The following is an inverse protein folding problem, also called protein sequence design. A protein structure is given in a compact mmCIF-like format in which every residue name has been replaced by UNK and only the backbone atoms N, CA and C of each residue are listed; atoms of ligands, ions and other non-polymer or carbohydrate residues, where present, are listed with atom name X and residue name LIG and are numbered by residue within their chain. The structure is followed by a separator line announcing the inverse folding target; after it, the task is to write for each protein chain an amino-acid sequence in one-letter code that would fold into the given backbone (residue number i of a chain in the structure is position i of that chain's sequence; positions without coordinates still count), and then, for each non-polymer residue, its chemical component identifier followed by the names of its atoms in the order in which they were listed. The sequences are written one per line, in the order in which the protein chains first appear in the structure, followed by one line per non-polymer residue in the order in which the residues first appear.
data_IF_666472825442
#
_entry.id   IF_666472825442
#
_cell.length_a   1.000
_cell.length_b   1.000
_cell.length_c   1.000
_cell.angle_alpha   90.00
_cell.angle_beta   90.00
_cell.angle_gamma   90.00
#
_symmetry.space_group_name_H-M   'P 1'
#
loop_
_entity.id
_entity.type
_entity.pdbx_description
1 polymer ?
#
# COMPACT_ATOMS: atom_id res chain seq x y z
N UNK A 1 -13.67 -10.62 -6.35
CA UNK A 1 -12.95 -11.62 -7.47
C UNK A 1 -14.11 -12.88 -7.23
N UNK A 2 -14.40 -12.74 -8.84
CA UNK A 2 -15.58 -14.00 -9.26
C UNK A 2 -17.22 -13.79 -8.54
N UNK A 3 -17.04 -15.11 -7.83
CA UNK A 3 -18.28 -15.37 -6.91
C UNK A 3 -18.11 -14.92 -5.65
N UNK A 4 -17.02 -14.26 -4.89
CA UNK A 4 -16.48 -14.22 -3.89
C UNK A 4 -16.31 -12.78 -3.63
N UNK A 5 -16.90 -12.07 -2.69
CA UNK A 5 -16.25 -10.68 -1.65
C UNK A 5 -15.55 -10.99 -0.84
N UNK A 6 -14.72 -9.81 -0.07
CA UNK A 6 -14.14 -9.87 0.73
C UNK A 6 -14.32 -8.72 1.51
N UNK A 7 -14.55 -8.08 2.97
CA UNK A 7 -14.67 -7.51 3.43
C UNK A 7 -13.70 -7.54 4.68
N UNK A 8 -13.53 -6.50 5.21
CA UNK A 8 -12.94 -5.95 6.93
C UNK A 8 -13.44 -5.17 6.99
N UNK A 9 -14.38 -5.27 8.18
CA UNK A 9 -15.14 -4.64 9.11
C UNK A 9 -13.97 -3.36 10.12
N UNK A 10 -14.83 -2.48 10.24
CA UNK A 10 -14.13 -1.29 11.14
C UNK A 10 -14.51 -1.59 12.48
N UNK A 11 -13.43 -2.21 13.60
CA UNK A 11 -12.87 -2.36 14.83
C UNK A 11 -11.31 -1.88 15.22
N UNK A 12 -11.34 -2.22 16.27
CA UNK A 12 -10.06 -2.33 16.87
C UNK A 12 -9.05 -3.56 16.45
N UNK A 13 -10.33 -4.58 16.16
CA UNK A 13 -9.50 -6.07 16.67
C UNK A 13 -10.42 -6.75 14.67
N UNK A 14 -10.35 -6.21 13.15
CA UNK A 14 -11.53 -6.66 12.46
C UNK A 14 -11.09 -7.57 11.52
N UNK A 15 -11.70 -8.72 11.22
CA UNK A 15 -11.65 -9.69 10.88
C UNK A 15 -11.96 -9.26 9.42
N UNK A 16 -10.98 -10.12 8.61
CA UNK A 16 -11.25 -10.61 7.16
C UNK A 16 -12.18 -11.34 6.55
N UNK A 17 -13.12 -10.59 6.06
CA UNK A 17 -14.14 -12.15 6.08
C UNK A 17 -14.08 -12.26 4.35
N UNK A 18 -14.24 -13.58 4.17
CA UNK A 18 -14.52 -14.38 2.96
C UNK A 18 -16.15 -14.42 2.51
N UNK A 19 -16.51 -13.92 2.17
CA UNK A 19 -18.05 -14.71 1.62
C UNK A 19 -18.40 -14.63 -0.02
N UNK A 20 -19.24 -15.66 0.21
CA UNK A 20 -19.75 -16.13 -1.21
C UNK A 20 -21.04 -15.46 -1.49
N UNK A 21 -21.18 -15.01 -2.75
CA UNK A 21 -22.03 -13.93 -3.46
C UNK A 21 -22.60 -14.57 -4.22
N UNK A 22 -22.13 -15.40 -4.73
CA UNK A 22 -22.50 -16.41 -6.38
C UNK A 22 -24.38 -16.41 -6.35
N UNK A 23 -24.88 -16.42 -4.82
CA UNK A 23 -26.40 -15.98 -4.90
C UNK A 23 -26.73 -14.67 -4.35
N UNK A 24 -26.63 -13.36 -4.69
CA UNK A 24 -27.13 -12.26 -4.08
C UNK A 24 -27.98 -11.95 -2.82
N UNK A 25 -29.09 -13.24 -3.19
CA UNK A 25 -30.34 -12.97 -2.45
C UNK A 25 -30.08 -14.07 -0.87
N UNK A 26 -28.78 -14.60 -1.07
CA UNK A 26 -28.30 -15.59 0.39
C UNK A 26 -26.65 -15.54 0.40
N UNK A 27 -26.25 -14.49 1.03
CA UNK A 27 -24.83 -14.27 0.53
C UNK A 27 -24.80 -15.32 1.88
N UNK A 28 -23.11 -15.56 2.00
CA UNK A 28 -22.74 -16.68 2.94
C UNK A 28 -21.53 -16.72 4.11
N UNK A 29 -20.87 -16.12 4.75
CA UNK A 29 -19.55 -16.39 5.35
C UNK A 29 -18.99 -17.69 5.06
N UNK A 30 -17.92 -17.80 4.68
CA UNK A 30 -17.20 -19.22 3.90
C UNK A 30 -16.35 -19.32 4.84
N UNK A 31 -15.21 -17.97 5.75
CA UNK A 31 -14.29 -17.96 6.46
C UNK A 31 -13.98 -17.09 6.91
N UNK A 32 -13.19 -16.61 8.03
CA UNK A 32 -12.39 -15.02 8.08
C UNK A 32 -11.34 -15.27 8.92
N UNK A 33 -10.70 -14.30 9.25
CA UNK A 33 -9.23 -14.08 9.76
C UNK A 33 -9.47 -12.75 10.57
N UNK A 34 -9.23 -13.21 12.11
CA UNK A 34 -8.29 -12.04 13.11
C UNK A 34 -6.89 -11.78 12.82
N UNK A 35 -6.66 -10.52 12.69
CA UNK A 35 -5.15 -10.64 12.86
C UNK A 35 -5.10 -8.76 13.05
N UNK A 36 -3.93 -8.37 14.20
CA UNK A 36 -3.78 -6.97 14.63
C UNK A 36 -4.51 -5.86 13.32
N UNK A 37 -4.27 -4.85 13.47
CA UNK A 37 -4.87 -3.51 12.57
C UNK A 37 -6.24 -4.06 11.79
N UNK A 38 -6.29 -3.59 10.83
CA UNK A 38 -7.59 -3.59 9.54
C UNK A 38 -6.24 -3.18 7.93
N UNK A 39 -7.72 -3.36 7.48
CA UNK A 39 -7.38 -2.94 5.72
C UNK A 39 -8.07 -2.31 5.24
N UNK A 40 -7.90 -0.91 5.14
CA UNK A 40 -8.92 0.09 4.52
C UNK A 40 -9.23 -0.34 3.40
N UNK A 41 -7.99 -0.49 2.26
CA UNK A 41 -8.33 -0.74 1.14
C UNK A 41 -7.67 -2.12 0.60
N UNK A 42 -8.70 -3.28 -0.14
CA UNK A 42 -8.58 -4.62 -0.58
C UNK A 42 -8.16 -4.36 -1.91
N UNK A 43 -6.88 -5.10 -2.39
CA UNK A 43 -6.22 -5.50 -4.14
C UNK A 43 -6.56 -6.41 -4.45
N UNK A 44 -6.87 -6.95 -5.87
CA UNK A 44 -6.73 -8.33 -5.89
C UNK A 44 -4.90 -8.47 -6.35
N UNK A 45 -4.38 -9.43 -5.91
CA UNK A 45 -2.86 -9.49 -6.40
C UNK A 45 -3.45 -10.65 -7.22
N UNK A 46 -3.78 -11.65 -7.21
CA UNK A 46 -4.36 -12.87 -8.23
C UNK A 46 -5.55 -13.67 -8.06
N UNK A 47 -5.79 -14.46 -8.24
CA UNK A 47 -7.62 -15.35 -8.18
C UNK A 47 -7.33 -15.98 -6.65
N UNK A 48 -6.46 -15.89 -6.23
CA UNK A 48 -5.80 -16.55 -4.77
C UNK A 48 -5.17 -15.81 -3.45
N UNK A 49 -5.04 -14.30 -4.16
CA UNK A 49 -4.35 -13.51 -2.80
C UNK A 49 -4.79 -12.65 -3.10
N UNK A 50 -4.54 -11.28 -1.76
CA UNK A 50 -5.49 -10.11 -1.57
C UNK A 50 -4.20 -9.75 -0.92
N UNK A 51 -3.72 -8.23 -1.79
CA UNK A 51 -3.30 -7.13 -0.82
C UNK A 51 -4.10 -6.63 0.03
N UNK A 52 -3.34 -6.07 1.26
CA UNK A 52 -4.60 -5.10 2.05
C UNK A 52 -3.77 -4.03 2.40
N UNK A 53 -3.92 -2.84 2.44
CA UNK A 53 -3.46 -1.86 2.67
C UNK A 53 -4.39 -1.19 3.86
N UNK A 54 -4.01 -0.84 5.28
CA UNK A 54 -4.72 -0.54 6.27
C UNK A 54 -3.79 0.08 7.50
N UNK A 55 -3.91 -0.07 8.66
CA UNK A 55 -3.00 0.40 9.64
C UNK A 55 -3.06 -0.68 10.75
N UNK A 56 -1.87 -0.88 11.64
CA UNK A 56 -2.01 -1.28 12.64
C UNK A 56 -1.23 -0.90 13.39
N UNK A 57 -2.23 -0.49 14.82
CA UNK A 57 -1.86 0.74 15.51
C UNK A 57 -1.91 2.02 14.49
N UNK A 58 -1.08 2.94 14.86
CA UNK A 58 -1.06 4.37 14.55
C UNK A 58 -0.39 4.42 13.00
N UNK A 59 0.37 3.34 12.54
CA UNK A 59 1.08 3.01 11.39
C UNK A 59 0.62 2.25 10.15
N UNK A 60 0.72 2.82 9.22
CA UNK A 60 0.31 2.00 7.89
C UNK A 60 0.77 0.84 7.44
N UNK A 61 -0.17 -0.24 7.44
CA UNK A 61 0.22 -1.53 7.22
C UNK A 61 -0.20 -1.86 6.10
N UNK A 62 0.67 -2.61 5.62
CA UNK A 62 0.69 -3.88 4.04
C UNK A 62 0.42 -5.12 4.54
N UNK A 63 -0.70 -6.06 4.18
CA UNK A 63 -0.54 -7.51 4.42
C UNK A 63 -1.00 -8.01 3.35
N UNK A 64 -0.42 -9.20 2.79
CA UNK A 64 -1.08 -10.04 1.73
C UNK A 64 -1.42 -11.50 2.21
N UNK A 65 -2.85 -11.36 2.10
CA UNK A 65 -3.07 -12.87 1.95
C UNK A 65 -3.73 -13.76 1.32
N UNK A 66 -3.39 -15.03 2.10
CA UNK A 66 -3.76 -16.05 1.09
C UNK A 66 -5.62 -16.72 1.47
N UNK A 67 -6.21 -16.76 0.39
CA UNK A 67 -7.68 -17.09 0.27
C UNK A 67 -7.77 -18.07 -0.31
N UNK A 68 -6.73 -19.38 -0.82
CA UNK A 68 -7.07 -20.31 -1.45
C UNK A 68 -8.26 -21.19 -0.95
N UNK A 69 -7.58 -21.75 0.55
CA UNK A 69 -8.74 -21.79 1.22
C UNK A 69 -9.19 -20.74 1.71
N UNK A 70 -10.87 -20.88 1.31
CA UNK A 70 -11.95 -19.87 1.95
C UNK A 70 -12.44 -20.12 3.38
N UNK A 71 -11.96 -20.98 3.55
CA UNK A 71 -12.65 -21.09 5.00
C UNK A 71 -11.57 -21.41 6.14
N UNK A 72 -10.37 -21.31 6.11
CA UNK A 72 -9.23 -20.57 6.64
C UNK A 72 -8.21 -19.78 5.98
N UNK A 73 -8.45 -18.20 5.70
CA UNK A 73 -7.75 -17.40 4.64
C UNK A 73 -6.58 -17.35 6.19
N UNK A 74 -5.33 -16.60 5.58
CA UNK A 74 -4.25 -16.55 6.40
C UNK A 74 -3.51 -14.82 5.71
N UNK A 75 -2.63 -14.86 6.45
CA UNK A 75 -1.78 -13.13 6.48
C UNK A 75 -0.13 -13.97 6.07
N UNK A 76 -0.01 -14.44 4.79
CA UNK A 76 1.33 -14.83 4.53
C UNK A 76 2.07 -13.91 4.42
N UNK A 77 2.69 -12.61 4.70
CA UNK A 77 3.39 -11.87 5.04
C UNK A 77 2.65 -10.50 5.07
N UNK A 78 3.28 -9.51 6.29
CA UNK A 78 3.07 -7.77 6.22
C UNK A 78 4.38 -7.24 6.60
N UNK A 79 4.03 -5.69 6.08
CA UNK A 79 4.89 -4.86 6.18
C UNK A 79 4.33 -3.40 7.20
N UNK A 80 4.58 -3.10 8.28
CA UNK A 80 4.42 -2.10 9.12
C UNK A 80 5.56 -0.84 8.65
N UNK A 81 4.90 -0.01 8.51
CA UNK A 81 5.61 1.87 8.41
C UNK A 81 6.20 1.70 9.51
N UNK A 82 7.63 2.09 9.83
CA UNK A 82 8.35 2.52 11.17
C UNK A 82 9.02 3.90 11.02
N UNK A 83 8.91 4.39 12.25
CA UNK A 83 9.48 5.92 12.45
C UNK A 83 8.29 6.81 13.10
N UNK A 84 7.20 6.67 13.62
CA UNK A 84 6.58 7.54 14.18
C UNK A 84 5.14 7.15 13.64
N UNK A 85 3.94 7.93 13.41
CA UNK A 85 2.57 7.87 13.41
C UNK A 85 2.80 8.03 11.55
N UNK A 86 2.17 7.12 10.90
CA UNK A 86 1.89 7.41 9.54
C UNK A 86 0.33 6.88 9.00
N UNK A 87 0.00 7.85 7.71
CA UNK A 87 -1.20 7.69 7.17
C UNK A 87 -0.32 7.84 5.28
N UNK A 88 -1.65 7.22 4.21
CA UNK A 88 -1.30 6.59 3.23
C UNK A 88 -2.73 6.98 2.73
N UNK A 89 -3.09 8.30 1.49
CA UNK A 89 -3.76 8.69 0.70
C UNK A 89 -4.67 7.22 0.13
N UNK A 90 -4.18 5.60 0.08
CA UNK A 90 -4.80 4.98 -0.50
C UNK A 90 -5.94 4.42 0.31
N UNK A 91 -6.13 4.72 1.53
CA UNK A 91 -7.16 4.52 2.29
C UNK A 91 -8.61 5.21 1.94
N UNK A 92 -8.63 6.41 1.42
CA UNK A 92 -9.68 7.39 0.66
C UNK A 92 -9.37 7.19 -0.76
N UNK A 93 -8.26 7.13 -1.60
CA UNK A 93 -8.18 7.01 -3.00
C UNK A 93 -7.60 6.36 -3.61
N UNK A 94 -8.16 5.48 -4.34
CA UNK A 94 -7.45 4.23 -4.53
C UNK A 94 -6.25 4.44 -5.94
N UNK A 95 -6.93 5.40 -6.59
CA UNK A 95 -5.41 6.48 -7.52
C UNK A 95 -4.63 6.68 -7.04
N UNK A 96 -4.02 6.38 -6.11
CA UNK A 96 -2.64 6.46 -5.42
C UNK A 96 -1.99 5.20 -5.57
N UNK A 97 -2.90 3.78 -5.90
CA UNK A 97 -2.13 2.71 -5.01
C UNK A 97 -1.82 2.17 -6.70
N UNK A 98 -0.36 1.59 -6.71
CA UNK A 98 0.36 1.63 -8.28
C UNK A 98 0.49 0.12 -8.07
N UNK A 99 0.02 -0.70 -8.36
CA UNK A 99 0.62 -2.57 -8.24
C UNK A 99 0.48 -3.13 -9.64
N UNK A 100 1.89 -3.33 -9.96
CA UNK A 100 2.03 -4.66 -11.24
C UNK A 100 2.95 -5.50 -10.56
N UNK A 101 2.00 -7.19 -11.04
CA UNK A 101 2.41 -8.10 -10.67
C UNK A 101 3.74 -8.30 -11.42
N UNK A 102 3.63 -8.50 -12.34
CA UNK A 102 4.28 -9.11 -13.73
C UNK A 102 6.17 -8.04 -12.97
N UNK A 103 6.37 -7.42 -12.61
CA UNK A 103 7.09 -6.31 -12.15
C UNK A 103 7.32 -6.21 -10.68
N UNK A 104 6.37 -7.29 -10.11
CA UNK A 104 6.81 -7.42 -8.58
C UNK A 104 6.62 -6.13 -7.76
N UNK A 105 5.67 -4.88 -8.24
CA UNK A 105 5.98 -3.80 -7.94
C UNK A 105 4.89 -3.04 -7.09
N UNK A 106 4.99 -2.25 -5.87
CA UNK A 106 3.87 -2.03 -5.48
C UNK A 106 4.49 -0.60 -4.93
N UNK A 107 3.95 0.85 -5.55
CA UNK A 107 4.09 2.03 -5.06
C UNK A 107 2.84 2.58 -4.39
N UNK A 108 2.75 3.47 -3.59
CA UNK A 108 1.84 4.37 -2.94
C UNK A 108 2.94 5.48 -2.38
N UNK A 109 2.22 6.55 -1.67
CA UNK A 109 2.85 7.34 -0.97
C UNK A 109 2.45 7.54 0.21
N UNK A 110 3.12 7.59 0.81
CA UNK A 110 3.08 7.95 2.79
C UNK A 110 3.48 8.48 3.13
N UNK A 111 2.87 9.68 4.10
CA UNK A 111 3.17 10.30 5.31
C UNK A 111 3.56 9.77 6.29
N UNK A 112 4.62 10.29 7.28
CA UNK A 112 5.27 9.55 8.32
C UNK A 112 5.23 10.71 9.18
N UNK A 113 4.91 10.62 10.57
CA UNK A 113 5.15 12.01 11.19
C UNK A 113 6.26 11.66 12.10
N UNK A 114 7.22 12.29 12.19
CA UNK A 114 8.23 11.85 13.01
C UNK A 114 8.42 12.04 14.66
N UNK A 115 8.97 11.12 15.81
CA UNK A 115 8.98 11.46 16.72
C UNK A 115 10.36 12.01 17.38
N UNK A 116 10.71 12.75 18.03
CA UNK A 116 11.94 12.80 18.51
C UNK A 116 13.08 12.60 17.82
N UNK A 117 13.33 11.42 17.49
CA UNK A 117 14.44 10.88 16.68
C UNK A 117 14.28 10.62 15.26
N UNK A 118 13.44 10.66 14.53
CA UNK A 118 13.02 10.05 13.17
C UNK A 118 12.43 11.38 12.58
N UNK A 119 12.77 12.14 11.28
CA UNK A 119 12.21 13.29 10.88
C UNK A 119 11.15 13.04 10.21
N UNK A 120 10.27 13.82 10.21
CA UNK A 120 8.82 13.86 9.00
C UNK A 120 9.27 13.38 7.81
N UNK A 121 8.57 12.74 7.16
CA UNK A 121 8.65 12.32 5.63
C UNK A 121 7.93 12.16 4.91
N UNK A 122 7.33 12.72 3.96
CA UNK A 122 6.41 11.90 2.52
C UNK A 122 6.97 12.07 1.23
N UNK A 123 6.48 11.51 0.79
CA UNK A 123 6.65 10.76 -0.72
C UNK A 123 6.55 9.28 -0.95
N UNK A 124 6.73 8.82 -2.33
CA UNK A 124 6.44 7.41 -2.46
C UNK A 124 7.43 6.16 -2.04
N UNK A 125 6.53 5.03 -0.93
CA UNK A 125 7.16 4.39 -0.90
C UNK A 125 7.35 3.25 -2.03
N UNK A 126 8.47 2.42 -2.08
CA UNK A 126 8.44 1.65 -3.39
C UNK A 126 8.70 0.16 -2.26
N UNK A 127 8.12 -0.83 -2.68
CA UNK A 127 8.07 -2.30 -2.28
C UNK A 127 8.26 -3.42 -3.39
N UNK A 128 8.46 -4.32 -3.67
CA UNK A 128 8.73 -5.70 -4.03
C UNK A 128 7.57 -6.29 -3.40
N UNK A 129 6.91 -7.07 -4.00
CA UNK A 129 5.90 -7.91 -3.38
C UNK A 129 5.61 -8.90 -4.15
N UNK A 130 5.86 -10.52 -3.85
CA UNK A 130 5.99 -11.84 -4.30
C UNK A 130 5.37 -12.79 -3.31
N UNK A 131 4.63 -13.91 -3.91
CA UNK A 131 4.66 -14.32 -2.81
C UNK A 131 5.20 -15.75 -2.27
N UNK A 132 6.63 -15.80 -3.14
CA UNK A 132 7.85 -16.52 -2.64
C UNK A 132 8.37 -15.83 -1.40
N UNK A 133 8.51 -14.25 -1.51
CA UNK A 133 9.74 -13.12 -0.96
C UNK A 133 9.15 -12.47 -0.33
N UNK A 134 7.51 -12.68 0.00
CA UNK A 134 6.44 -11.80 0.67
C UNK A 134 7.05 -10.21 0.07
N UNK A 135 6.10 -9.07 1.44
CA UNK A 135 6.57 -7.53 0.95
C UNK A 135 8.01 -7.08 1.83
N UNK A 136 8.32 -6.54 0.88
CA UNK A 136 10.35 -5.73 0.76
C UNK A 136 10.06 -4.54 0.81
N UNK A 137 10.28 -3.85 1.37
CA UNK A 137 10.64 -2.41 1.27
C UNK A 137 12.08 -1.71 0.17
N UNK A 138 11.50 -1.42 -0.72
CA UNK A 138 13.08 -1.09 -1.84
C UNK A 138 13.34 0.62 -1.38
N UNK A 139 12.96 1.32 -1.22
CA UNK A 139 13.27 2.55 -0.87
C UNK A 139 11.94 3.68 -1.31
N UNK A 140 12.18 5.02 -0.92
CA UNK A 140 11.11 6.11 -1.28
C UNK A 140 11.84 6.82 -1.46
N UNK A 141 10.41 7.79 -2.71
CA UNK A 141 11.04 8.70 -3.34
C UNK A 141 10.27 9.84 -2.66
N UNK A 142 10.54 10.93 -2.17
CA UNK A 142 10.02 12.53 -1.76
C UNK A 142 10.50 13.53 -2.81
N UNK A 143 9.60 14.03 -3.16
CA UNK A 143 9.67 15.62 -3.32
C UNK A 143 10.38 16.81 -2.35
N UNK A 144 10.19 16.59 -1.42
CA UNK A 144 10.56 17.47 -0.15
C UNK A 144 12.12 17.62 -0.47
N UNK A 145 12.74 18.76 -0.20
CA UNK A 145 14.25 19.05 0.13
C UNK A 145 14.78 18.26 1.09
N UNK A 146 16.20 18.05 0.90
CA UNK A 146 16.72 16.97 2.09
C UNK A 146 16.43 17.80 3.46
N UNK A 147 16.02 16.93 4.69
CA UNK A 147 15.80 17.05 6.21
C UNK A 147 15.29 18.75 6.30
N UNK A 148 14.22 19.15 5.41
CA UNK A 148 13.04 20.13 5.58
C UNK A 148 12.91 20.73 6.94
N UNK A 149 12.54 22.04 7.16
CA UNK A 149 12.07 22.37 9.04
C UNK A 149 10.52 22.21 8.99
N UNK A 150 10.03 21.91 7.92
CA UNK A 150 8.25 21.21 7.97
C UNK A 150 7.96 20.76 6.77
N UNK A 151 7.14 20.09 6.03
CA UNK A 151 6.78 19.69 5.01
C UNK A 151 5.88 20.19 4.11
N UNK A 152 6.20 20.37 2.72
CA UNK A 152 5.68 21.55 2.32
C UNK A 152 4.70 20.61 1.69
N UNK A 153 3.14 21.23 1.85
CA UNK A 153 2.02 20.41 0.88
C UNK A 153 1.95 20.25 -0.59
N UNK A 154 2.53 21.26 -1.12
CA UNK A 154 2.51 21.70 -2.42
C UNK A 154 3.45 20.42 -2.87
N UNK A 155 4.79 19.87 -1.94
CA UNK A 155 5.63 18.84 -2.60
C UNK A 155 5.18 17.38 -2.33
N UNK A 156 4.17 16.93 -1.56
CA UNK A 156 3.20 15.89 -1.31
C UNK A 156 3.39 15.03 -2.72
N UNK A 157 3.89 13.89 -2.74
CA UNK A 157 3.59 13.10 -3.91
C UNK A 157 1.97 12.65 -3.74
N UNK A 158 1.15 12.48 -4.49
CA UNK A 158 0.09 12.26 -4.49
C UNK A 158 -0.04 11.12 -5.88
N UNK A 159 0.64 10.83 -6.70
CA UNK A 159 0.68 9.82 -8.12
C UNK A 159 1.63 9.32 -8.15
N UNK A 160 1.39 8.33 -8.50
CA UNK A 160 2.88 7.46 -9.26
C UNK A 160 1.75 6.61 -10.59
N UNK A 161 3.14 6.45 -11.41
CA UNK A 161 2.99 5.76 -12.63
C UNK A 161 4.32 5.46 -13.88
N UNK A 162 4.31 4.65 -13.87
CA UNK A 162 5.50 3.98 -14.92
C UNK A 162 5.10 3.84 -16.12
N UNK A 163 5.90 4.14 -17.48
CA UNK A 163 6.24 3.67 -18.61
C UNK A 163 7.51 3.52 -18.39
N UNK A 164 7.80 2.01 -19.33
CA UNK A 164 9.16 1.06 -19.49
C UNK A 164 9.58 1.25 -17.82
N UNK A 165 11.08 1.07 -17.96
CA UNK A 165 11.72 1.03 -16.92
C UNK A 165 11.84 2.44 -16.13
N UNK A 166 10.93 3.64 -16.55
CA UNK A 166 10.58 4.70 -15.40
C UNK A 166 9.41 5.18 -14.67
N UNK A 167 9.69 5.28 -13.42
CA UNK A 167 8.81 5.48 -12.58
C UNK A 167 8.62 6.81 -12.06
N UNK A 168 7.23 7.21 -12.70
CA UNK A 168 7.39 8.89 -12.31
C UNK A 168 6.32 8.96 -11.12
N UNK A 169 6.76 9.66 -10.20
CA UNK A 169 6.37 10.56 -9.21
C UNK A 169 5.73 11.85 -9.21
N UNK A 170 4.63 12.66 -8.61
CA UNK A 170 4.10 13.43 -8.90
C UNK A 170 3.10 14.09 -8.00
N UNK A 171 3.86 15.68 -7.69
CA UNK A 171 2.74 16.25 -6.32
C UNK A 171 2.89 17.67 -7.44
N UNK A 172 2.31 18.68 -6.77
CA UNK A 172 1.55 19.78 -7.16
C UNK A 172 2.61 20.83 -8.15
N UNK A 173 3.57 21.00 -7.66
CA UNK A 173 5.10 21.04 -7.91
C UNK A 173 6.05 20.71 -8.89
N UNK A 174 6.41 19.27 -9.10
CA UNK A 174 7.26 18.93 -9.38
C UNK A 174 6.84 17.33 -9.97
N UNK A 175 7.45 16.83 -11.29
CA UNK A 175 7.53 15.36 -11.23
C UNK A 175 9.02 14.94 -11.38
N UNK A 176 8.87 13.55 -10.51
CA UNK A 176 10.34 13.10 -10.45
C UNK A 176 10.59 11.70 -11.50
N UNK A 177 11.23 12.08 -11.97
CA UNK A 177 11.80 10.51 -12.99
C UNK A 177 12.81 9.29 -12.02
N UNK A 178 12.58 8.60 -11.68
CA UNK A 178 13.51 7.60 -11.36
C UNK A 178 13.35 6.28 -11.93
N UNK A 179 14.72 5.69 -11.94
CA UNK A 179 15.15 4.34 -12.62
C UNK A 179 14.14 3.48 -11.42
N UNK A 180 13.25 2.11 -12.02
CA UNK A 180 12.52 1.52 -11.35
C UNK A 180 12.89 0.06 -11.02
N UNK A 181 14.15 0.02 -11.33
CA UNK A 181 15.48 -1.07 -10.78
C UNK A 181 16.07 -0.72 -9.15
N UNK A 182 16.67 0.90 -9.24
CA UNK A 182 17.74 1.26 -8.37
C UNK A 182 16.83 2.44 -7.55
N UNK A 183 15.87 3.19 -8.05
CA UNK A 183 15.32 3.96 -7.63
C UNK A 183 16.71 5.60 -7.87
N UNK A 184 17.74 5.04 -8.48
CA UNK A 184 18.45 6.39 -9.28
C UNK A 184 17.27 8.13 -9.76
N UNK A 185 17.69 8.88 -9.32
CA UNK A 185 17.00 9.44 -10.19
C UNK A 185 17.51 10.02 -11.66
N UNK A 186 16.40 10.22 -13.07
CA UNK A 186 17.06 10.28 -14.17
C UNK A 186 16.48 12.01 -14.23
N UNK A 187 15.44 12.10 -13.97
CA UNK A 187 15.01 13.90 -14.13
C UNK A 187 14.30 13.95 -13.47
N UNK A 188 13.65 15.61 -13.02
CA UNK A 188 13.01 16.00 -12.84
C UNK A 188 12.13 17.32 -13.40
N UNK A 189 10.91 18.10 -13.56
CA UNK A 189 10.40 18.91 -13.96
C UNK A 189 9.89 19.57 -13.18
N UNK A 190 9.82 20.94 -12.86
CA UNK A 190 8.91 21.72 -11.92
C UNK A 190 8.15 22.28 -12.66
N UNK A 191 7.04 22.21 -12.02
CA UNK A 191 5.27 22.82 -12.08
C UNK A 191 5.00 24.83 -12.07
#
# INVERSE_FOLDING_TARGET
MGKRCYLVTFRQIDPFFVIDVEKPSKPKVLGYLKIPGFSGYLHPYDDNHIIGVGRENTNVKISLFDVSDVSAPTEMSKYVMRGGWSDTPVLSDHKSFLFDRSRELLVFPVTIQGWEKYPEWQGACVFSISLSKGIMFRGGISHQEPYPSQLEEDYFVRRTLYIDEVLYTMSNKKIKMNNMENLEPINEISL
#
